data_IF_731203315861
#
_entry.id   IF_731203315861
#
_cell.length_a   1.000
_cell.length_b   1.000
_cell.length_c   1.000
_cell.angle_alpha   90.00
_cell.angle_beta   90.00
_cell.angle_gamma   90.00
#
_symmetry.space_group_name_H-M   'P 1'
#
loop_
_entity.id
_entity.type
_entity.pdbx_description
1 polymer ?
#
# COMPACT_ATOMS: atom_id res chain seq x y z
N UNK A 1 14.70 1.16 14.48
CA UNK A 1 14.13 1.38 13.44
C UNK A 1 14.88 2.93 12.83
N UNK A 2 15.94 2.66 11.86
CA UNK A 2 16.69 3.98 11.47
C UNK A 2 16.17 4.42 10.45
N UNK A 3 16.34 5.94 10.67
CA UNK A 3 15.35 6.77 9.31
C UNK A 3 16.78 7.09 8.58
N UNK A 4 16.61 7.11 7.23
CA UNK A 4 17.68 7.32 6.28
C UNK A 4 17.14 8.20 5.41
N UNK A 5 17.91 9.73 5.20
CA UNK A 5 17.57 11.14 4.29
C UNK A 5 18.55 10.38 3.19
N UNK A 6 17.59 10.80 1.68
CA UNK A 6 18.38 11.01 0.50
C UNK A 6 18.09 11.98 0.17
N UNK A 7 19.28 12.59 -0.82
CA UNK A 7 18.40 13.72 -1.34
C UNK A 7 18.83 13.57 -2.80
N UNK A 8 18.01 13.80 -3.90
CA UNK A 8 18.10 13.43 -5.14
C UNK A 8 17.21 14.61 -6.13
N UNK A 9 17.76 14.72 -7.17
CA UNK A 9 16.66 15.17 -8.07
C UNK A 9 15.84 14.44 -9.08
N UNK A 10 15.98 12.78 -9.32
CA UNK A 10 15.91 11.83 -9.50
C UNK A 10 15.20 11.05 -8.30
N UNK A 11 14.32 11.06 -7.80
CA UNK A 11 13.94 10.42 -6.07
C UNK A 11 14.01 8.81 -6.47
N UNK A 12 13.30 8.61 -8.07
CA UNK A 12 12.68 7.04 -8.02
C UNK A 12 14.40 6.36 -8.65
N UNK A 13 15.25 7.29 -9.54
CA UNK A 13 16.22 6.24 -9.21
C UNK A 13 16.92 5.87 -8.23
N UNK A 14 17.49 6.86 -7.58
CA UNK A 14 18.09 6.86 -5.98
C UNK A 14 17.46 5.53 -4.96
N UNK A 15 16.02 5.51 -5.07
CA UNK A 15 15.46 4.92 -4.70
C UNK A 15 15.69 3.19 -5.23
N UNK A 16 15.48 3.05 -6.47
CA UNK A 16 16.13 2.06 -7.15
C UNK A 16 17.72 1.75 -6.95
N UNK A 17 18.68 2.36 -6.73
CA UNK A 17 19.79 2.19 -6.83
C UNK A 17 20.03 1.31 -5.04
N UNK A 18 19.49 2.30 -4.02
CA UNK A 18 19.17 1.68 -3.21
C UNK A 18 18.57 0.26 -2.62
N UNK A 19 17.43 -0.08 -3.36
CA UNK A 19 17.15 -1.24 -3.66
C UNK A 19 18.16 -2.44 -4.43
N UNK A 20 18.51 -1.98 -5.62
CA UNK A 20 19.69 -2.64 -6.00
C UNK A 20 20.65 -3.63 -5.07
N UNK A 21 20.98 -2.64 -4.65
CA UNK A 21 22.61 -2.79 -3.50
C UNK A 21 21.78 -3.89 -2.36
N UNK A 22 21.02 -4.48 -2.57
CA UNK A 22 19.93 -5.48 -1.93
C UNK A 22 20.36 -6.77 -3.05
N UNK A 23 21.18 -6.75 -4.13
CA UNK A 23 21.23 -7.84 -4.25
C UNK A 23 22.84 -8.42 -4.38
N UNK A 24 23.85 -7.80 -3.19
CA UNK A 24 24.78 -8.35 -2.62
C UNK A 24 24.29 -9.07 -1.26
N UNK A 25 24.84 -10.19 -0.97
CA UNK A 25 24.45 -10.79 0.04
C UNK A 25 25.19 -10.11 1.02
N UNK A 26 26.22 -9.70 0.91
CA UNK A 26 27.11 -8.93 2.39
C UNK A 26 26.64 -7.81 2.91
N UNK A 27 25.61 -7.25 2.66
CA UNK A 27 24.85 -5.77 2.21
C UNK A 27 23.46 -6.13 2.97
N UNK A 28 22.71 -7.86 2.28
CA UNK A 28 22.12 -8.29 2.71
C UNK A 28 22.01 -9.14 4.53
N UNK A 29 23.02 -9.57 4.69
CA UNK A 29 23.58 -9.82 6.19
C UNK A 29 23.37 -8.81 7.54
N UNK A 30 23.95 -7.15 6.53
CA UNK A 30 24.43 -6.43 7.71
C UNK A 30 22.73 -5.61 7.73
N UNK A 31 21.92 -5.88 6.67
CA UNK A 31 20.22 -6.24 6.81
C UNK A 31 19.96 -6.82 7.92
N UNK A 32 19.63 -8.41 7.96
CA UNK A 32 19.83 -9.16 8.56
C UNK A 32 19.71 -8.69 10.23
N UNK A 33 21.17 -8.83 10.68
CA UNK A 33 21.78 -8.44 11.71
C UNK A 33 21.63 -7.49 12.29
N UNK A 34 20.86 -6.63 11.40
CA UNK A 34 20.19 -4.82 11.93
C UNK A 34 18.90 -5.26 12.95
N UNK A 35 18.14 -6.20 12.42
CA UNK A 35 17.02 -6.86 12.42
C UNK A 35 16.68 -7.76 13.54
N UNK A 36 17.55 -8.77 13.58
CA UNK A 36 17.63 -9.81 14.44
C UNK A 36 19.54 -9.79 14.63
N UNK A 37 19.25 -9.39 16.10
CA UNK A 37 20.91 -9.57 16.52
C UNK A 37 21.79 -10.70 17.04
N UNK A 38 20.99 -11.77 17.10
CA UNK A 38 21.74 -12.89 17.24
C UNK A 38 20.85 -13.99 16.26
N UNK A 39 21.96 -14.52 15.13
CA UNK A 39 21.85 -15.76 14.03
C UNK A 39 23.13 -16.37 14.24
N UNK A 40 22.85 -17.79 13.80
CA UNK A 40 23.92 -18.82 13.82
C UNK A 40 24.27 -18.27 12.13
N UNK A 41 25.67 -18.44 12.26
CA UNK A 41 26.42 -18.14 11.21
C UNK A 41 26.05 -18.95 10.04
N UNK A 42 25.50 -20.25 10.04
CA UNK A 42 25.26 -20.36 8.98
C UNK A 42 24.19 -20.18 8.43
N UNK A 43 23.22 -20.16 9.35
CA UNK A 43 21.43 -19.33 9.09
C UNK A 43 21.89 -17.94 8.36
N UNK A 44 22.28 -17.46 8.93
CA UNK A 44 22.67 -16.11 8.21
C UNK A 44 23.08 -16.16 7.07
N UNK A 45 24.11 -16.85 7.15
CA UNK A 45 24.56 -17.04 5.26
C UNK A 45 23.86 -17.36 4.43
N UNK A 46 23.02 -18.42 4.84
CA UNK A 46 21.90 -18.86 3.74
C UNK A 46 20.85 -17.46 3.53
N UNK A 47 20.40 -17.37 4.75
CA UNK A 47 19.26 -16.18 4.44
C UNK A 47 19.78 -15.21 4.04
N UNK A 48 20.93 -14.66 4.24
CA UNK A 48 21.87 -13.00 3.28
C UNK A 48 21.75 -13.50 2.08
N UNK A 49 21.89 -14.78 1.55
CA UNK A 49 22.16 -15.32 0.02
C UNK A 49 21.00 -15.44 -0.30
N UNK A 50 19.78 -15.67 0.12
CA UNK A 50 18.22 -16.21 -0.15
C UNK A 50 17.86 -14.59 -0.29
N UNK A 51 18.34 -14.35 0.48
CA UNK A 51 17.63 -12.75 0.35
C UNK A 51 18.33 -11.89 -0.92
N UNK A 52 19.25 -11.99 -1.12
CA UNK A 52 20.32 -11.47 -2.63
C UNK A 52 19.99 -11.73 -3.80
N UNK A 53 18.90 -13.20 -3.83
CA UNK A 53 18.92 -13.52 -5.01
C UNK A 53 17.40 -13.02 -5.24
N UNK A 54 16.56 -13.13 -3.89
CA UNK A 54 15.08 -12.98 -4.35
C UNK A 54 15.22 -11.25 -4.63
N UNK A 55 15.91 -10.28 -4.30
CA UNK A 55 16.33 -9.45 -4.65
C UNK A 55 16.76 -9.35 -6.51
N UNK A 56 17.73 -9.40 -6.52
CA UNK A 56 17.84 -10.04 -7.83
C UNK A 56 17.20 -10.38 -8.64
N UNK A 57 16.10 -11.32 -8.78
CA UNK A 57 15.58 -11.63 -9.82
C UNK A 57 14.16 -10.72 -9.72
N UNK A 58 13.69 -10.17 -8.64
CA UNK A 58 12.49 -9.03 -8.41
C UNK A 58 13.09 -7.86 -9.74
N UNK A 59 14.50 -7.39 -9.41
CA UNK A 59 14.94 -6.50 -10.23
C UNK A 59 14.78 -6.64 -11.78
N UNK A 60 14.76 -8.36 -11.84
CA UNK A 60 15.14 -8.90 -13.31
C UNK A 60 14.09 -8.91 -13.51
N UNK A 61 13.01 -9.18 -12.90
CA UNK A 61 12.15 -9.08 -13.14
C UNK A 61 11.28 -7.40 -13.73
N UNK A 62 11.56 -6.52 -12.53
CA UNK A 62 11.57 -4.93 -13.06
C UNK A 62 12.05 -4.32 -14.33
N UNK A 63 13.58 -4.84 -14.43
CA UNK A 63 14.34 -4.20 -15.95
C UNK A 63 13.88 -5.03 -16.81
N UNK A 64 12.96 -6.06 -17.21
CA UNK A 64 12.93 -6.92 -18.09
C UNK A 64 12.34 -6.02 -19.39
N UNK A 65 12.91 -5.50 -20.33
CA UNK A 65 12.76 -4.20 -21.22
C UNK A 65 11.54 -5.63 -22.38
N UNK A 66 10.62 -3.36 -21.98
CA UNK A 66 8.86 -3.92 -22.04
C UNK A 66 8.85 -4.62 -23.34
N UNK A 67 7.93 -5.96 -23.40
CA UNK A 67 6.99 -5.95 -24.30
C UNK A 67 5.60 -5.27 -24.16
N UNK A 68 4.63 -5.78 -24.23
CA UNK A 68 3.13 -4.92 -24.19
C UNK A 68 2.90 -5.32 -23.01
N UNK A 69 1.84 -4.62 -23.28
CA UNK A 69 1.01 -4.42 -21.47
C UNK A 69 1.26 -5.39 -20.58
N UNK A 70 0.58 -6.60 -21.34
CA UNK A 70 0.47 -7.96 -20.81
C UNK A 70 1.96 -8.36 -20.13
N UNK A 71 3.36 -8.21 -20.80
CA UNK A 71 4.14 -8.50 -20.10
C UNK A 71 5.05 -7.72 -19.21
N UNK A 72 4.76 -6.44 -19.13
CA UNK A 72 4.87 -5.35 -18.00
C UNK A 72 3.77 -5.76 -16.79
N UNK A 73 2.51 -6.20 -17.12
CA UNK A 73 2.26 -6.83 -15.82
C UNK A 73 2.35 -7.61 -15.32
N UNK A 74 2.35 -8.59 -15.78
CA UNK A 74 3.36 -10.14 -15.35
C UNK A 74 4.67 -10.30 -14.60
N UNK A 75 5.42 -9.18 -15.64
CA UNK A 75 6.63 -9.19 -14.61
C UNK A 75 6.90 -8.47 -13.34
N UNK A 76 5.72 -7.22 -13.34
CA UNK A 76 5.26 -6.19 -12.28
C UNK A 76 4.88 -7.09 -11.04
N UNK A 77 4.09 -8.20 -11.31
CA UNK A 77 3.48 -9.43 -10.38
C UNK A 77 5.02 -9.75 -9.91
N UNK A 78 5.80 -11.11 -10.93
CA UNK A 78 6.38 -11.51 -10.35
C UNK A 78 7.48 -11.02 -9.68
N UNK A 79 7.71 -9.34 -9.94
CA UNK A 79 8.79 -9.10 -9.11
C UNK A 79 8.14 -8.95 -7.92
N UNK A 80 6.94 -8.32 -7.54
CA UNK A 80 6.32 -8.22 -5.88
C UNK A 80 5.86 -9.32 -5.00
N UNK A 81 6.57 -10.77 -5.65
CA UNK A 81 6.49 -12.10 -5.68
C UNK A 81 7.57 -12.04 -4.89
N UNK A 82 9.05 -12.09 -6.09
CA UNK A 82 9.84 -11.78 -5.16
C UNK A 82 10.39 -10.92 -4.07
N UNK A 83 9.87 -9.62 -4.05
CA UNK A 83 10.17 -8.34 -3.22
C UNK A 83 9.30 -9.33 -1.66
N UNK A 84 7.94 -9.73 -2.20
CA UNK A 84 7.71 -10.29 -0.60
C UNK A 84 8.32 -11.58 -0.17
N UNK A 85 8.95 -11.91 -0.86
CA UNK A 85 9.95 -13.48 -0.24
C UNK A 85 11.39 -12.83 0.28
N UNK A 86 11.80 -11.79 -0.43
CA UNK A 86 13.45 -11.08 0.49
C UNK A 86 12.71 -10.44 1.22
N UNK A 87 11.53 -9.83 2.04
CA UNK A 87 11.12 -9.28 2.84
C UNK A 87 10.77 -10.08 4.28
N UNK A 88 10.08 -11.87 3.74
CA UNK A 88 9.63 -12.84 4.71
C UNK A 88 11.60 -13.17 4.98
N UNK A 89 12.43 -13.47 3.74
CA UNK A 89 14.27 -13.52 4.67
C UNK A 89 14.17 -12.51 5.61
N UNK A 90 13.94 -11.31 5.23
CA UNK A 90 14.75 -10.46 6.37
C UNK A 90 14.15 -10.03 7.08
N UNK A 91 12.68 -10.83 7.70
CA UNK A 91 12.15 -10.98 8.87
C UNK A 91 13.07 -11.68 9.80
N UNK A 92 12.97 -11.48 11.30
CA UNK A 92 14.02 -11.85 12.47
C UNK A 92 13.61 -13.36 12.73
N UNK A 93 12.88 -13.78 11.70
CA UNK A 93 12.66 -15.71 12.21
C UNK A 93 13.64 -16.43 11.25
N UNK A 94 14.65 -16.76 11.79
CA UNK A 94 15.74 -17.96 11.93
C UNK A 94 15.13 -19.02 10.90
N UNK A 95 13.72 -19.40 10.71
CA UNK A 95 13.03 -20.28 9.54
C UNK A 95 12.85 -19.86 8.48
N UNK A 96 12.93 -18.80 7.98
CA UNK A 96 12.26 -18.11 7.17
C UNK A 96 13.73 -18.01 5.99
N UNK A 97 14.26 -19.03 5.70
CA UNK A 97 14.87 -18.72 4.50
C UNK A 97 14.34 -19.29 3.07
N UNK A 98 14.64 -18.92 1.91
CA UNK A 98 14.56 -19.01 0.66
C UNK A 98 13.78 -20.47 0.29
N UNK A 99 14.16 -21.74 0.84
CA UNK A 99 13.68 -23.13 0.59
C UNK A 99 12.50 -23.14 1.39
N UNK A 100 12.96 -22.15 2.56
CA UNK A 100 11.09 -22.83 3.35
C UNK A 100 9.59 -21.92 2.87
N UNK A 101 10.44 -20.70 2.41
CA UNK A 101 9.04 -20.13 1.94
C UNK A 101 9.13 -20.52 0.64
N UNK A 102 10.36 -21.17 -0.47
CA UNK A 102 9.81 -21.85 -2.20
C UNK A 102 8.43 -22.57 -1.67
N UNK A 103 8.47 -23.43 -0.54
CA UNK A 103 7.68 -24.33 -0.32
C UNK A 103 5.51 -23.27 -0.27
N UNK A 104 5.73 -22.92 0.19
CA UNK A 104 4.67 -21.74 0.32
C UNK A 104 4.00 -21.56 -0.71
N UNK A 105 4.95 -21.09 -2.11
CA UNK A 105 5.00 -20.59 -3.64
C UNK A 105 4.02 -22.03 -4.19
N UNK A 106 5.13 -22.71 -3.80
CA UNK A 106 4.68 -24.48 -4.73
C UNK A 106 3.53 -25.07 -4.41
N UNK A 107 2.99 -24.36 -2.75
CA UNK A 107 1.26 -24.88 -2.64
C UNK A 107 0.63 -23.64 -3.64
N UNK A 108 0.80 -23.01 -4.02
CA UNK A 108 0.20 -22.09 -5.06
C UNK A 108 0.62 -20.41 -4.34
N UNK A 109 -0.34 -19.45 -4.99
CA UNK A 109 0.09 -17.94 -4.68
C UNK A 109 -0.46 -18.12 -3.44
N UNK A 110 -1.82 -18.20 -3.31
CA UNK A 110 -2.38 -18.42 -1.70
C UNK A 110 -3.84 -16.54 -2.00
N UNK A 111 -3.80 -17.34 -3.73
CA UNK A 111 -4.82 -15.82 -4.08
C UNK A 111 -5.62 -16.66 -4.97
N UNK A 112 -7.22 -16.63 -5.05
CA UNK A 112 -8.18 -17.08 -6.58
C UNK A 112 -9.04 -15.82 -7.34
N UNK A 113 -9.23 -16.23 -8.14
CA UNK A 113 -10.44 -14.77 -8.82
C UNK A 113 -11.53 -16.08 -8.99
N UNK A 114 -12.61 -15.33 -9.18
CA UNK A 114 -13.92 -16.13 -9.22
C UNK A 114 -14.66 -14.48 -10.23
N UNK A 115 -15.80 -14.59 -11.23
CA UNK A 115 -16.53 -13.89 -11.55
C UNK A 115 -17.84 -14.23 -11.04
N UNK A 116 -18.48 -12.93 -10.56
CA UNK A 116 -19.54 -12.91 -10.28
C UNK A 116 -20.57 -12.66 -11.36
N UNK A 117 -22.18 -13.49 -11.59
CA UNK A 117 -23.42 -13.18 -12.28
C UNK A 117 -23.66 -12.08 -13.08
N UNK A 118 -23.37 -10.95 -11.88
CA UNK A 118 -24.21 -9.90 -12.31
C UNK A 118 -23.04 -8.67 -12.26
N UNK A 119 -23.14 -7.53 -12.88
CA UNK A 119 -22.12 -6.47 -13.22
C UNK A 119 -20.90 -6.84 -14.04
N UNK A 120 -20.28 -6.06 -14.56
CA UNK A 120 -19.24 -6.12 -15.50
C UNK A 120 -18.00 -5.64 -14.88
N UNK A 121 -16.86 -6.07 -16.10
CA UNK A 121 -16.01 -5.69 -15.38
C UNK A 121 -15.25 -4.46 -14.91
N UNK A 122 -14.86 -4.08 -14.32
CA UNK A 122 -13.91 -4.98 -13.26
C UNK A 122 -14.54 -5.04 -12.21
N UNK A 123 -16.13 -5.01 -11.95
CA UNK A 123 -16.63 -4.85 -10.72
C UNK A 123 -17.30 -6.35 -10.36
N UNK A 124 -17.21 -6.82 -11.52
CA UNK A 124 -17.77 -8.74 -11.49
C UNK A 124 -16.36 -9.53 -11.07
N UNK A 125 -15.28 -8.74 -11.34
CA UNK A 125 -14.08 -9.36 -10.98
C UNK A 125 -13.83 -9.61 -9.97
N UNK A 126 -14.08 -10.61 -8.30
CA UNK A 126 -13.47 -10.95 -7.51
C UNK A 126 -12.46 -11.57 -7.15
N UNK A 127 -11.68 -11.17 -6.41
CA UNK A 127 -10.73 -11.66 -5.66
C UNK A 127 -10.73 -12.29 -4.52
N UNK A 128 -10.45 -13.64 -4.09
CA UNK A 128 -10.24 -13.81 -2.36
C UNK A 128 -8.89 -14.45 -2.29
N UNK A 129 -8.58 -14.48 -0.82
CA UNK A 129 -7.23 -15.07 -0.40
C UNK A 129 -7.55 -16.68 0.61
N UNK A 130 -6.42 -17.51 -0.53
CA UNK A 130 -6.65 -19.05 0.93
C UNK A 130 -6.26 -19.22 2.25
N UNK A 131 -6.34 -20.33 2.71
CA UNK A 131 -5.30 -20.97 3.81
C UNK A 131 -4.20 -20.84 3.50
N UNK A 132 -4.16 -21.65 2.40
CA UNK A 132 -2.68 -22.18 1.81
C UNK A 132 -1.92 -21.41 0.61
N UNK A 133 -0.74 -21.68 0.92
CA UNK A 133 -0.12 -20.52 -0.31
C UNK A 133 0.86 -19.77 0.10
N UNK A 134 1.53 -19.06 -0.50
CA UNK A 134 2.29 -17.77 -0.57
C UNK A 134 1.89 -16.66 0.19
N UNK A 135 0.00 -16.18 -0.14
CA UNK A 135 0.07 -14.71 -0.05
C UNK A 135 -0.27 -14.56 2.15
N UNK A 136 -1.01 -15.91 2.42
CA UNK A 136 -1.64 -15.84 3.46
C UNK A 136 -0.27 -16.39 4.72
N UNK A 137 1.09 -17.23 4.22
CA UNK A 137 2.12 -16.78 5.34
C UNK A 137 2.91 -15.71 5.09
N UNK A 138 3.20 -15.13 3.81
CA UNK A 138 3.32 -13.82 4.14
C UNK A 138 2.70 -12.41 5.18
N UNK A 139 1.58 -12.23 4.96
CA UNK A 139 0.57 -11.62 5.54
C UNK A 139 1.06 -12.42 7.24
N UNK A 140 1.10 -13.20 7.42
CA UNK A 140 1.22 -14.09 8.45
C UNK A 140 2.54 -13.72 8.93
N UNK A 141 3.64 -13.38 8.49
CA UNK A 141 5.28 -12.61 8.50
C UNK A 141 4.79 -11.28 9.08
N UNK A 142 3.81 -10.33 8.32
CA UNK A 142 3.43 -9.61 8.53
C UNK A 142 2.40 -8.73 9.61
N UNK A 143 2.13 -10.24 10.17
CA UNK A 143 0.98 -10.15 11.65
C UNK A 143 -0.40 -9.70 11.19
N UNK A 144 -0.77 -9.61 9.49
CA UNK A 144 -1.85 -9.45 9.39
C UNK A 144 -3.26 -10.42 9.66
N UNK A 145 -3.99 -9.74 10.29
CA UNK A 145 -5.09 -10.77 10.70
C UNK A 145 -6.21 -11.19 9.35
N UNK A 146 -5.61 -12.06 8.40
CA UNK A 146 -6.53 -11.87 6.56
C UNK A 146 -7.12 -13.24 6.82
N UNK A 147 -6.58 -14.70 7.88
CA UNK A 147 -7.05 -15.61 8.15
C UNK A 147 -9.28 -15.56 8.22
N UNK A 148 -9.64 -14.75 8.75
CA UNK A 148 -11.09 -14.77 8.87
C UNK A 148 -11.43 -14.30 7.93
N UNK A 149 -10.67 -13.93 6.59
CA UNK A 149 -11.34 -13.80 5.40
C UNK A 149 -11.05 -14.97 4.64
N UNK A 150 -9.91 -15.62 4.60
CA UNK A 150 -9.23 -16.73 4.15
C UNK A 150 -10.29 -17.70 3.64
N UNK A 151 -10.55 -18.74 2.58
CA UNK A 151 -11.07 -19.73 2.38
C UNK A 151 -10.30 -20.89 1.77
N UNK A 152 -10.96 -21.70 2.42
CA UNK A 152 -10.10 -23.52 2.55
C UNK A 152 -9.78 -23.70 1.11
N UNK A 153 -10.51 -23.59 0.66
CA UNK A 153 -10.26 -23.51 -0.81
C UNK A 153 -11.50 -22.77 -1.74
N UNK A 154 -10.55 -22.49 -3.45
CA UNK A 154 -11.75 -21.63 -4.00
C UNK A 154 -13.18 -22.64 -4.54
N UNK A 155 -13.63 -21.89 -4.33
CA UNK A 155 -15.48 -21.95 -4.67
C UNK A 155 -15.80 -22.22 -5.53
N UNK A 156 -16.49 -23.70 -6.04
CA UNK A 156 -16.62 -24.29 -6.88
C UNK A 156 -18.34 -23.67 -7.73
N UNK A 157 -19.04 -23.27 -6.99
CA UNK A 157 -20.40 -22.89 -7.15
C UNK A 157 -19.99 -21.40 -6.52
N UNK A 158 -21.04 -20.74 -7.33
CA UNK A 158 -21.66 -19.72 -6.46
C UNK A 158 -21.85 -18.68 -5.17
N UNK A 159 -21.09 -17.98 -5.03
CA UNK A 159 -20.47 -17.39 -3.41
C UNK A 159 -22.03 -17.41 -3.19
N UNK A 160 -22.14 -17.60 -1.63
CA UNK A 160 -23.33 -17.39 -0.91
C UNK A 160 -23.04 -15.70 -0.19
N UNK A 161 -23.84 -15.14 0.49
CA UNK A 161 -23.86 -13.92 1.25
C UNK A 161 -22.11 -13.66 2.14
N UNK A 162 -22.24 -14.92 2.86
CA UNK A 162 -21.45 -15.05 3.43
C UNK A 162 -20.21 -15.51 2.88
N UNK A 163 -19.90 -15.49 1.88
CA UNK A 163 -18.45 -16.36 1.21
C UNK A 163 -18.63 -14.54 0.29
N UNK A 164 -19.76 -14.07 -0.23
CA UNK A 164 -19.25 -12.82 -0.96
C UNK A 164 -19.02 -11.41 -0.27
N UNK A 165 -18.99 -11.77 1.47
CA UNK A 165 -18.41 -10.82 2.19
C UNK A 165 -16.85 -10.99 2.56
N UNK A 166 -16.52 -12.19 1.81
CA UNK A 166 -14.96 -12.44 2.09
C UNK A 166 -14.05 -12.16 0.30
N UNK A 167 -15.17 -11.89 -0.39
CA UNK A 167 -14.27 -11.43 -1.64
C UNK A 167 -14.18 -9.93 -2.02
N UNK A 168 -13.23 -8.96 -2.45
CA UNK A 168 -13.14 -7.70 -2.70
C UNK A 168 -13.10 -7.96 -4.66
N UNK A 169 -13.73 -6.98 -5.16
CA UNK A 169 -13.90 -6.63 -6.57
C UNK A 169 -13.06 -6.28 -7.26
N UNK A 170 -12.41 -6.50 -8.16
CA UNK A 170 -11.13 -5.59 -8.96
C UNK A 170 -11.47 -4.21 -9.01
N UNK A 171 -12.81 -3.75 -9.14
CA UNK A 171 -12.63 -2.69 -9.44
C UNK A 171 -12.65 -1.59 -7.59
N UNK A 172 -13.37 -2.27 -6.82
CA UNK A 172 -13.32 -2.50 -5.16
C UNK A 172 -11.78 -2.19 -4.83
N UNK A 173 -10.07 -2.96 -5.43
CA UNK A 173 -8.83 -2.93 -5.31
C UNK A 173 -8.41 -1.88 -6.16
N UNK A 174 -9.13 -1.24 -7.13
CA UNK A 174 -8.18 0.09 -8.23
C UNK A 174 -8.82 0.99 -7.29
N UNK A 175 -10.13 1.60 -6.29
CA UNK A 175 -10.30 2.58 -5.78
C UNK A 175 -9.14 2.82 -4.28
N UNK A 176 -8.99 1.92 -4.13
CA UNK A 176 -8.60 2.40 -2.82
C UNK A 176 -6.34 2.31 -3.27
N UNK A 177 -6.51 2.54 -4.34
CA UNK A 177 -5.08 3.03 -4.29
C UNK A 177 -5.20 4.28 -4.51
N UNK A 178 -4.33 5.11 -3.30
CA UNK A 178 -4.50 6.54 -2.95
C UNK A 178 -3.93 7.30 -4.17
N UNK A 179 -3.05 7.28 -5.26
CA UNK A 179 -2.12 7.03 -6.18
C UNK A 179 -3.01 7.68 -7.63
N UNK A 180 -4.55 6.92 -7.90
CA UNK A 180 -5.42 6.29 -8.35
C UNK A 180 -6.74 7.20 -8.16
N UNK A 181 -6.83 8.43 -7.04
CA UNK A 181 -8.16 8.59 -6.46
C UNK A 181 -8.90 9.98 -7.20
N UNK A 182 -7.60 10.85 -8.08
CA UNK A 182 -8.35 12.12 -8.57
C UNK A 182 -8.74 11.36 -10.19
N UNK A 183 -8.51 9.75 -10.78
CA UNK A 183 -8.90 9.65 -11.89
C UNK A 183 -9.89 8.51 -11.49
N UNK A 184 -10.46 8.04 -10.45
CA UNK A 184 -11.04 6.47 -10.24
C UNK A 184 -12.83 7.31 -10.47
N UNK A 185 -13.22 8.30 -10.46
CA UNK A 185 -14.52 8.30 -11.23
C UNK A 185 -14.50 8.45 -12.69
N UNK A 186 -13.38 8.79 -13.18
CA UNK A 186 -13.61 8.87 -14.78
C UNK A 186 -13.45 7.34 -15.02
N UNK A 187 -12.38 6.37 -14.79
CA UNK A 187 -12.21 5.51 -14.97
C UNK A 187 -13.50 4.41 -14.66
N UNK A 188 -14.16 4.40 -13.29
CA UNK A 188 -14.71 3.54 -12.93
C UNK A 188 -15.84 3.79 -12.32
N UNK A 189 -16.96 5.37 -12.88
CA UNK A 189 -17.76 6.34 -12.81
C UNK A 189 -18.16 6.03 -10.77
N UNK A 190 -17.61 5.90 -10.29
CA UNK A 190 -17.49 5.45 -8.90
C UNK A 190 -16.82 6.45 -8.26
N UNK A 191 -16.89 7.07 -6.54
CA UNK A 191 -15.83 7.09 -5.70
C UNK A 191 -14.83 6.45 -5.11
N UNK A 192 -13.59 7.21 -5.09
CA UNK A 192 -12.40 6.42 -4.62
C UNK A 192 -12.84 5.77 -3.29
N UNK A 193 -11.67 4.65 -2.59
CA UNK A 193 -12.28 3.70 -1.42
C UNK A 193 -10.88 4.02 -0.60
N UNK A 194 -9.97 5.32 -1.04
CA UNK A 194 -8.71 6.12 -0.91
C UNK A 194 -9.07 7.80 -0.53
N UNK A 195 -8.54 8.43 0.64
CA UNK A 195 -9.33 9.38 0.49
C UNK A 195 -7.94 10.65 1.31
N UNK A 196 -7.54 11.87 1.15
CA UNK A 196 -6.91 12.63 1.01
C UNK A 196 -7.28 13.02 2.60
N UNK A 197 -6.80 13.11 3.70
CA UNK A 197 -7.13 13.56 4.74
C UNK A 197 -6.17 14.64 5.54
N UNK A 198 -7.07 15.82 6.26
CA UNK A 198 -5.90 16.55 6.97
C UNK A 198 -6.71 17.09 8.39
N UNK A 199 -6.36 17.20 9.26
CA UNK A 199 -6.92 18.29 10.26
C UNK A 199 -7.46 19.56 10.27
N UNK A 200 -8.42 19.44 10.55
CA UNK A 200 -9.60 20.55 10.74
C UNK A 200 -9.17 21.26 11.71
N UNK A 201 -9.17 22.69 11.96
CA UNK A 201 -8.97 23.44 13.27
C UNK A 201 -10.38 24.01 13.92
N UNK A 202 -10.38 23.49 14.79
CA UNK A 202 -12.24 24.15 15.43
C UNK A 202 -12.23 24.94 16.09
N UNK A 203 -10.67 25.79 16.29
CA UNK A 203 -10.48 26.84 17.19
C UNK A 203 -9.24 27.54 16.43
N UNK A 204 -9.12 28.58 16.22
CA UNK A 204 -7.83 29.40 16.12
C UNK A 204 -6.62 29.20 17.27
N UNK A 205 -7.11 28.74 18.45
CA UNK A 205 -6.55 28.24 19.53
C UNK A 205 -5.55 27.01 18.93
N UNK A 206 -6.08 25.94 18.47
CA UNK A 206 -6.00 24.84 18.06
C UNK A 206 -4.78 24.73 17.02
N UNK A 207 -5.26 25.93 16.07
CA UNK A 207 -4.43 26.45 14.68
C UNK A 207 -2.93 26.79 15.30
N UNK A 208 -3.06 27.74 16.04
CA UNK A 208 -1.47 28.12 17.05
C UNK A 208 -0.94 27.35 17.38
N UNK A 209 -1.63 26.69 18.33
CA UNK A 209 -0.90 25.42 19.69
C UNK A 209 -0.74 24.64 18.27
N UNK A 210 -0.77 23.90 16.82
CA UNK A 210 -0.73 23.20 15.67
C UNK A 210 0.60 24.02 15.00
N UNK A 211 0.84 24.94 15.02
CA UNK A 211 1.83 25.77 14.15
C UNK A 211 3.05 25.95 15.39
N UNK A 212 2.83 26.69 16.60
CA UNK A 212 4.16 26.51 17.61
C UNK A 212 4.68 24.87 17.70
N UNK A 213 3.76 24.14 17.45
CA UNK A 213 4.16 22.66 17.57
C UNK A 213 5.33 22.36 16.14
N UNK A 214 4.90 22.61 15.08
CA UNK A 214 5.14 22.42 13.65
C UNK A 214 6.53 23.49 13.89
N UNK A 215 6.74 24.57 13.95
CA UNK A 215 8.06 25.61 14.10
C UNK A 215 8.95 25.01 15.08
N UNK A 216 8.55 24.55 15.44
CA UNK A 216 9.93 24.13 16.85
C UNK A 216 9.99 22.62 16.84
N UNK A 217 10.04 22.16 15.48
CA UNK A 217 10.58 20.37 14.41
C UNK A 217 11.66 21.18 14.12
N UNK A 218 12.91 21.16 14.87
CA UNK A 218 14.28 21.97 15.02
C UNK A 218 14.80 22.56 15.85
N UNK A 219 14.54 22.25 17.08
CA UNK A 219 14.95 22.44 18.51
C UNK A 219 14.84 21.26 19.51
N UNK A 220 15.70 21.38 20.39
CA UNK A 220 15.94 20.38 21.76
C UNK A 220 14.95 20.32 22.32
N UNK A 221 13.23 20.71 22.25
CA UNK A 221 12.68 20.22 23.39
C UNK A 221 11.23 18.93 22.67
N UNK A 222 11.24 18.13 23.39
CA UNK A 222 10.06 17.13 22.86
C UNK A 222 8.38 17.82 22.99
N UNK A 223 7.98 17.98 21.48
CA UNK A 223 6.75 18.68 21.60
C UNK A 223 5.38 18.31 22.89
N UNK A 224 6.05 16.69 23.30
CA UNK A 224 5.18 16.25 24.23
C UNK A 224 5.14 17.27 25.93
N UNK A 225 6.07 18.61 26.63
CA UNK A 225 6.24 18.90 27.05
C UNK A 225 5.40 20.75 27.18
N UNK A 226 4.40 20.62 25.64
CA UNK A 226 4.60 21.93 25.68
C UNK A 226 2.74 22.18 24.82
N UNK A 227 2.32 20.95 25.27
CA UNK A 227 1.00 20.75 25.07
C UNK A 227 -0.31 20.79 25.76
N UNK A 228 -0.66 21.91 25.72
CA UNK A 228 -2.25 21.86 27.47
C UNK A 228 -2.87 20.90 26.85
N UNK A 229 -3.05 20.12 27.74
CA UNK A 229 -4.46 18.94 27.53
C UNK A 229 -4.95 18.95 26.28
N UNK A 230 -4.38 18.20 25.38
CA UNK A 230 -5.10 17.82 24.09
C UNK A 230 -5.77 17.41 24.33
N UNK A 231 -6.59 17.62 23.67
CA UNK A 231 -8.40 17.33 23.35
C UNK A 231 -7.62 15.82 22.90
N UNK A 232 -8.53 14.68 22.93
CA UNK A 232 -8.16 13.19 23.25
C UNK A 232 -9.18 12.78 21.57
N UNK A 233 -9.91 13.95 21.11
CA UNK A 233 -9.78 13.98 19.43
C UNK A 233 -9.87 14.86 18.74
N UNK A 234 -9.12 14.57 17.42
CA UNK A 234 -9.12 15.45 16.53
C UNK A 234 -10.76 15.85 15.77
N UNK A 235 -10.75 16.90 14.87
CA UNK A 235 -11.54 17.04 13.64
C UNK A 235 -10.75 16.51 12.93
N UNK A 236 -11.32 15.77 11.34
CA UNK A 236 -10.25 15.31 10.58
C UNK A 236 -11.57 15.17 9.30
N UNK A 237 -10.98 16.21 8.41
CA UNK A 237 -11.65 16.32 7.25
C UNK A 237 -11.11 15.37 6.01
N UNK A 238 -11.76 14.88 4.93
CA UNK A 238 -11.71 14.55 3.56
C UNK A 238 -12.34 15.39 3.06
N UNK A 239 -10.33 15.20 2.01
CA UNK A 239 -10.82 16.23 0.82
C UNK A 239 -10.71 15.64 -0.40
N UNK A 240 -11.94 15.46 -0.83
CA UNK A 240 -12.16 14.89 -2.01
C UNK A 240 -11.39 15.75 -3.53
N UNK A 241 -11.06 14.91 -4.13
CA UNK A 241 -9.90 15.19 -5.32
C UNK A 241 -10.88 14.80 -6.52
N UNK A 242 -11.46 15.42 -7.38
CA UNK A 242 -12.22 14.79 -8.64
C UNK A 242 -13.39 13.88 -8.38
N UNK A 243 -14.21 13.93 -7.20
CA UNK A 243 -15.20 13.06 -7.10
C UNK A 243 -16.02 14.12 -6.15
N UNK A 244 -17.37 13.57 -5.35
CA UNK A 244 -18.08 13.77 -4.61
C UNK A 244 -18.21 12.64 -3.35
N UNK A 245 -17.90 12.67 -2.25
CA UNK A 245 -18.39 12.58 -1.32
C UNK A 245 -19.33 12.96 -0.28
N UNK A 246 -20.26 12.36 0.07
CA UNK A 246 -21.08 12.91 1.78
C UNK A 246 -20.67 12.49 2.76
N UNK A 247 -21.46 13.25 4.00
CA UNK A 247 -21.44 12.62 4.86
C UNK A 247 -22.02 11.48 5.14
N UNK A 248 -23.03 11.12 5.09
CA UNK A 248 -23.63 10.22 5.14
C UNK A 248 -23.09 8.79 4.36
N UNK A 249 -22.39 9.04 3.16
CA UNK A 249 -21.49 8.39 2.60
C UNK A 249 -20.29 7.55 3.27
N UNK A 250 -19.25 8.91 3.76
CA UNK A 250 -18.87 8.59 4.31
C UNK A 250 -18.45 7.25 5.68
N UNK A 251 -19.89 7.89 6.93
CA UNK A 251 -20.36 6.83 8.05
C UNK A 251 -20.71 5.59 7.71
N UNK A 252 -20.58 5.24 6.23
CA UNK A 252 -20.70 4.08 5.77
C UNK A 252 -19.80 3.18 5.60
N UNK A 253 -18.62 3.93 5.37
CA UNK A 253 -17.09 3.43 5.06
C UNK A 253 -16.54 2.85 6.31
N UNK A 254 -15.73 1.67 6.60
CA UNK A 254 -14.91 1.15 7.66
C UNK A 254 -13.76 2.12 8.06
N UNK A 255 -14.08 3.23 7.70
CA UNK A 255 -12.85 4.55 8.13
C UNK A 255 -12.62 4.91 9.53
N UNK A 256 -11.64 4.48 10.78
CA UNK A 256 -10.90 4.73 11.82
C UNK A 256 -11.28 5.75 12.30
N UNK A 257 -11.81 6.97 11.44
CA UNK A 257 -12.73 8.20 11.54
C UNK A 257 -14.19 8.50 11.62
N UNK A 258 -14.78 8.65 12.66
CA UNK A 258 -16.28 8.09 13.10
C UNK A 258 -17.37 10.04 12.98
N UNK A 259 -18.09 9.78 12.84
CA UNK A 259 -19.73 10.43 13.10
C UNK A 259 -18.99 12.11 12.24
N UNK A 260 -19.09 11.42 10.89
CA UNK A 260 -18.48 12.10 10.26
C UNK A 260 -20.08 13.38 9.58
N UNK A 261 -19.80 14.80 9.28
CA UNK A 261 -20.78 15.86 9.16
C UNK A 261 -20.03 16.69 8.22
N UNK A 262 -21.18 16.99 7.00
CA UNK A 262 -20.74 17.95 5.82
C UNK A 262 -20.40 19.64 6.55
N UNK A 263 -19.50 19.70 6.71
CA UNK A 263 -19.28 20.85 7.23
C UNK A 263 -18.42 22.18 6.04
N UNK A 264 -19.30 23.08 5.82
CA UNK A 264 -18.15 24.04 5.19
C UNK A 264 -16.81 24.86 5.48
N UNK A 265 -16.04 24.16 4.63
CA UNK A 265 -14.38 24.75 5.02
C UNK A 265 -14.70 27.07 4.81
N UNK A 266 -13.59 27.48 5.75
CA UNK A 266 -13.87 28.74 5.63
C UNK A 266 -13.24 29.76 4.97
N UNK A 267 -11.95 29.03 4.27
CA UNK A 267 -10.98 28.96 3.07
C UNK A 267 -11.54 29.17 1.97
N UNK A 268 -11.50 27.90 1.32
CA UNK A 268 -12.55 27.63 -0.16
C UNK A 268 -13.39 27.63 -0.21
N UNK A 269 -14.20 27.76 1.13
CA UNK A 269 -15.96 27.77 1.02
C UNK A 269 -16.57 26.23 0.43
N UNK A 270 -15.86 25.31 -0.17
CA UNK A 270 -16.37 23.88 -0.01
C UNK A 270 -16.66 23.37 1.12
N UNK A 271 -17.78 22.61 1.12
CA UNK A 271 -18.40 21.49 2.07
C UNK A 271 -17.73 20.60 1.88
N UNK A 272 -17.14 20.00 3.38
CA UNK A 272 -16.40 18.29 3.34
C UNK A 272 -16.66 17.74 4.80
N UNK A 273 -17.07 16.26 4.16
CA UNK A 273 -16.72 15.51 5.03
C UNK A 273 -15.90 15.34 6.52
N UNK A 274 -16.58 15.69 7.54
CA UNK A 274 -15.55 16.19 8.33
C UNK A 274 -16.04 15.17 9.98
N UNK A 275 -15.18 14.46 10.28
CA UNK A 275 -15.27 13.43 11.27
C UNK A 275 -14.18 13.75 12.35
N UNK A 276 -15.03 12.69 13.62
CA UNK A 276 -13.41 13.01 14.50
C UNK A 276 -12.95 11.14 14.63
N UNK A 277 -11.55 11.64 14.96
CA UNK A 277 -10.70 10.71 15.16
C UNK A 277 -9.92 10.64 16.88
N UNK A 278 -10.05 9.54 17.20
CA UNK A 278 -10.04 9.71 18.60
C UNK A 278 -8.34 9.36 18.89
N UNK A 279 -7.75 9.80 19.85
CA UNK A 279 -6.46 9.31 20.09
C UNK A 279 -6.13 9.97 21.45
N UNK A 280 -4.66 9.52 22.00
CA UNK A 280 -4.34 9.62 23.38
C UNK A 280 -3.44 11.38 23.07
N UNK A 281 -3.83 11.76 24.31
CA UNK A 281 -3.58 13.29 24.79
C UNK A 281 -2.18 13.71 24.82
N UNK A 282 -1.31 12.78 24.54
CA UNK A 282 0.42 12.63 24.41
C UNK A 282 0.91 12.59 23.21
N UNK A 283 -0.38 12.10 21.92
CA UNK A 283 0.34 11.90 20.88
C UNK A 283 -0.57 12.80 19.56
N UNK A 284 -0.41 13.48 18.54
CA UNK A 284 -0.68 13.30 17.71
C UNK A 284 -1.60 12.85 16.70
N UNK A 285 -2.65 12.94 15.94
CA UNK A 285 -3.62 12.45 15.19
C UNK A 285 -3.04 11.89 14.21
N UNK A 286 -1.96 12.45 13.26
CA UNK A 286 -1.31 11.83 12.16
C UNK A 286 -0.25 10.41 12.80
N UNK A 287 0.32 10.42 14.08
CA UNK A 287 1.48 9.20 14.69
C UNK A 287 0.09 8.22 14.95
N UNK A 288 -1.25 8.45 15.52
CA UNK A 288 -2.04 7.36 15.29
C UNK A 288 -2.72 6.73 14.36
N UNK A 289 -2.67 7.64 13.16
CA UNK A 289 -3.62 7.50 12.02
C UNK A 289 -2.54 7.02 11.14
N UNK A 290 -3.14 5.51 10.61
CA UNK A 290 -2.29 5.19 9.35
C UNK A 290 -2.56 5.72 8.43
N UNK A 291 -1.32 6.85 7.64
CA UNK A 291 -1.60 7.43 6.54
C UNK A 291 -0.25 6.66 5.81
N UNK A 292 -0.76 6.83 4.56
CA UNK A 292 0.02 6.72 3.48
C UNK A 292 0.23 7.74 2.75
N UNK A 293 1.36 8.11 1.80
CA UNK A 293 2.43 9.41 1.31
C UNK A 293 2.95 8.45 0.08
N UNK A 294 2.99 9.97 -0.64
CA UNK A 294 4.00 9.35 -1.99
C UNK A 294 4.31 10.33 -2.67
N UNK A 295 4.89 10.29 -3.76
CA UNK A 295 5.32 11.55 -4.87
C UNK A 295 4.37 11.59 -5.94
N UNK A 296 2.66 10.91 -5.56
CA UNK A 296 1.79 10.85 -6.64
C UNK A 296 0.97 10.94 -5.79
N UNK A 297 0.68 10.84 -4.45
CA UNK A 297 -0.50 10.99 -3.44
C UNK A 297 -0.09 12.01 -2.43
N UNK A 298 -1.17 12.97 -2.21
CA UNK A 298 -1.27 13.81 -0.36
C UNK A 298 -1.23 12.36 0.63
N UNK A 299 -1.41 12.88 1.81
CA UNK A 299 -1.23 11.87 3.09
C UNK A 299 -2.66 11.48 2.93
N UNK A 300 -2.77 10.27 2.61
CA UNK A 300 -4.12 9.73 2.36
C UNK A 300 -4.59 8.59 3.48
N UNK A 301 -5.81 8.37 3.77
CA UNK A 301 -6.75 6.83 4.22
C UNK A 301 -7.09 6.17 3.30
N UNK A 302 -6.54 4.40 3.85
CA UNK A 302 -7.74 3.69 2.34
C UNK A 302 -8.14 2.89 3.49
N UNK A 303 -9.82 2.73 2.95
CA UNK A 303 -10.43 2.20 3.63
C UNK A 303 -10.11 0.48 3.43
N UNK A 304 -10.08 -0.28 4.56
CA UNK A 304 -9.80 -1.42 5.03
C UNK A 304 -10.03 -2.59 3.50
N UNK A 305 -9.78 -3.42 3.14
CA UNK A 305 -10.02 -4.85 2.97
C UNK A 305 -9.51 -5.79 3.56
N UNK A 306 -9.99 -6.83 3.49
CA UNK A 306 -9.81 -7.96 4.67
C UNK A 306 -8.88 -7.76 5.68
N UNK A 307 -9.86 -6.86 6.13
CA UNK A 307 -8.86 -6.30 7.55
C UNK A 307 -7.69 -5.54 7.52
N UNK A 308 -7.05 -5.14 6.89
CA UNK A 308 -5.79 -4.48 6.49
C UNK A 308 -5.57 -3.35 5.24
N UNK A 309 -5.04 -2.46 5.69
CA UNK A 309 -4.67 -1.35 4.67
C UNK A 309 -3.73 -1.06 4.47
N UNK A 310 -3.09 -2.15 4.44
CA UNK A 310 -1.51 -2.37 3.60
C UNK A 310 -1.39 -2.27 2.32
N UNK A 311 -0.90 -1.03 1.85
CA UNK A 311 -0.73 -0.57 0.47
C UNK A 311 -0.12 -1.53 -0.66
N UNK A 312 1.36 -2.12 -0.02
CA UNK A 312 1.98 -3.41 -0.36
C UNK A 312 0.90 -4.73 -0.96
N UNK A 313 0.21 -4.87 -0.02
CA UNK A 313 -0.90 -6.11 -0.69
C UNK A 313 -1.73 -5.86 -0.95
N UNK A 314 -2.26 -4.25 -0.86
CA UNK A 314 -3.03 -4.13 -2.57
C UNK A 314 -2.74 -4.40 -3.86
N UNK A 315 -1.53 -3.75 -3.83
CA UNK A 315 -0.95 -3.42 -5.24
C UNK A 315 -0.53 -5.00 -5.75
N UNK A 316 0.01 -6.01 -4.50
CA UNK A 316 0.23 -7.41 -4.98
C UNK A 316 -1.38 -8.05 -5.31
N UNK A 317 -2.10 -8.02 -4.50
CA UNK A 317 -3.21 -8.30 -5.08
C UNK A 317 -4.66 -7.80 -6.17
N UNK A 318 -3.96 -6.63 -6.52
CA UNK A 318 -4.39 -6.25 -8.03
C UNK A 318 -3.58 -6.60 -8.82
N UNK A 319 -1.97 -6.89 -9.07
CA UNK A 319 -1.35 -7.62 -9.99
C UNK A 319 -1.38 -8.59 -10.03
N UNK A 320 -1.94 -9.53 -8.85
CA UNK A 320 -2.11 -11.48 -9.19
C UNK A 320 -3.18 -11.17 -10.00
N UNK A 321 -4.91 -10.27 -9.83
CA UNK A 321 -5.81 -10.38 -10.84
C UNK A 321 -5.55 -10.15 -12.23
N UNK A 322 -4.35 -9.19 -12.10
CA UNK A 322 -4.56 -8.93 -13.67
C UNK A 322 -3.45 -9.70 -14.15
N UNK A 323 -2.30 -10.46 -13.49
CA UNK A 323 -2.07 -11.41 -13.92
C UNK A 323 -2.93 -12.57 -14.58
N UNK A 324 -3.63 -12.74 -13.94
CA UNK A 324 -4.88 -13.95 -14.42
C UNK A 324 -5.44 -13.68 -15.57
N UNK A 325 -5.70 -12.10 -15.38
CA UNK A 325 -6.62 -12.00 -17.17
C UNK A 325 -5.76 -11.90 -17.94
N UNK A 326 -4.48 -11.45 -17.79
CA UNK A 326 -3.82 -11.59 -19.28
C UNK A 326 -3.28 -12.75 -19.61
N UNK A 327 -3.18 -14.01 -18.57
CA UNK A 327 -2.74 -15.25 -19.15
C UNK A 327 -3.62 -16.28 -19.52
N UNK A 328 -4.82 -15.79 -18.97
CA UNK A 328 -5.69 -17.08 -18.68
C UNK A 328 -7.34 -16.51 -19.68
N UNK A 329 -7.61 -15.16 -19.86
CA UNK A 329 -8.60 -14.45 -20.40
C UNK A 329 -8.07 -14.10 -21.48
N UNK A 330 -7.94 -14.57 -22.71
CA UNK A 330 -7.70 -13.81 -24.13
C UNK A 330 -8.65 -12.47 -24.34
N UNK A 331 -9.87 -13.45 -24.35
CA UNK A 331 -10.55 -12.15 -25.03
C UNK A 331 -11.60 -11.14 -23.78
N UNK A 332 -11.23 -11.48 -22.28
CA UNK A 332 -11.23 -9.93 -21.70
C UNK A 332 -10.27 -9.32 -22.48
N UNK A 333 -8.64 -9.54 -22.01
CA UNK A 333 -7.49 -8.76 -22.61
C UNK A 333 -7.55 -7.85 -23.78
N UNK A 334 -8.35 -8.88 -24.80
CA UNK A 334 -8.23 -8.32 -25.92
C UNK A 334 -9.85 -7.14 -25.92
N UNK A 335 -10.50 -6.97 -25.28
CA UNK A 335 -11.60 -6.29 -24.82
C UNK A 335 -11.23 -4.84 -24.22
N UNK A 336 -10.08 -4.76 -23.55
CA UNK A 336 -9.42 -4.35 -22.59
C UNK A 336 -7.96 -3.47 -23.57
N UNK A 337 -7.41 -3.99 -24.38
CA UNK A 337 -6.44 -4.07 -25.29
C UNK A 337 -7.04 -2.79 -26.27
N UNK A 338 -7.93 -3.11 -26.76
CA UNK A 338 -8.58 -2.56 -28.40
C UNK A 338 -10.27 -3.03 -28.53
N UNK A 339 -10.79 -3.07 -27.27
CA UNK A 339 -12.25 -3.00 -27.45
C UNK A 339 -12.87 -2.35 -26.94
N UNK A 340 -14.43 -2.47 -26.05
CA UNK A 340 -14.87 -1.67 -25.62
C UNK A 340 -15.04 -1.62 -24.38
N UNK A 341 -13.08 -2.04 -23.61
CA UNK A 341 -13.21 -1.60 -22.27
C UNK A 341 -11.35 -0.97 -22.53
N UNK A 342 -11.22 -0.43 -23.29
CA UNK A 342 -9.62 0.54 -23.73
C UNK A 342 -9.44 1.52 -22.80
N UNK A 343 -10.46 2.16 -22.07
CA UNK A 343 -10.13 2.89 -21.06
C UNK A 343 -9.59 2.28 -20.01
N UNK A 344 -9.99 1.22 -19.91
CA UNK A 344 -8.64 -0.04 -18.75
C UNK A 344 -7.74 0.26 -19.25
N UNK A 345 -7.21 0.27 -20.65
CA UNK A 345 -5.91 -0.06 -20.90
C UNK A 345 -5.02 0.96 -20.36
N UNK A 346 -6.08 2.30 -20.93
CA UNK A 346 -5.13 3.76 -20.18
C UNK A 346 -4.90 3.72 -18.46
N UNK A 347 -5.98 3.15 -17.66
CA UNK A 347 -6.07 3.26 -16.46
C UNK A 347 -4.50 2.12 -16.04
N UNK A 348 -4.57 1.30 -16.21
CA UNK A 348 -3.37 0.01 -16.12
C UNK A 348 -2.39 0.87 -16.60
N UNK A 349 -1.99 1.11 -17.88
CA UNK A 349 -0.87 2.01 -17.76
C UNK A 349 -0.62 3.32 -17.36
N UNK A 350 -1.30 3.83 -16.78
CA UNK A 350 -1.05 4.84 -15.80
C UNK A 350 -0.82 4.33 -14.17
N UNK A 351 -1.41 3.08 -13.94
CA UNK A 351 -1.29 2.51 -12.50
C UNK A 351 0.08 1.94 -12.59
N UNK A 352 0.89 1.10 -13.63
CA UNK A 352 1.79 0.57 -13.86
C UNK A 352 3.23 1.74 -13.57
N UNK A 353 2.81 2.57 -13.58
CA UNK A 353 3.57 4.15 -13.44
C UNK A 353 3.78 4.64 -12.12
N UNK A 354 2.69 4.63 -11.26
CA UNK A 354 2.68 4.18 -9.47
C UNK A 354 3.32 3.12 -9.42
N UNK A 355 3.32 1.88 -9.79
CA UNK A 355 3.79 0.48 -9.63
C UNK A 355 5.43 0.78 -9.70
N UNK A 356 5.79 1.30 -10.74
CA UNK A 356 7.38 1.33 -10.68
C UNK A 356 7.89 2.80 -10.18
N UNK A 357 7.15 3.23 -9.36
CA UNK A 357 7.67 4.47 -8.55
C UNK A 357 7.45 4.65 -7.24
N UNK A 358 6.63 3.42 -6.88
CA UNK A 358 6.00 3.59 -5.41
C UNK A 358 6.14 2.87 -4.48
N UNK A 359 6.37 1.20 -5.05
CA UNK A 359 6.04 0.31 -4.38
C UNK A 359 7.70 0.40 -4.35
N UNK A 360 9.40 0.56 -4.92
CA UNK A 360 10.49 0.09 -4.84
C UNK A 360 10.81 0.65 -3.28
N UNK A 361 10.19 1.96 -3.13
CA UNK A 361 10.42 2.54 -1.56
C UNK A 361 9.68 1.70 -0.64
N UNK A 362 8.56 1.39 -0.69
CA UNK A 362 7.84 0.75 0.24
C UNK A 362 8.63 -0.57 0.85
N UNK A 363 8.66 -1.20 -0.78
CA UNK A 363 9.89 -2.62 -0.85
C UNK A 363 11.29 -2.43 -0.13
N UNK A 364 11.58 -1.61 -0.14
CA UNK A 364 13.15 -1.41 0.35
C UNK A 364 12.78 -0.64 1.88
N UNK A 365 11.98 -0.07 2.35
CA UNK A 365 11.55 0.03 3.93
C UNK A 365 10.93 -1.10 4.70
N UNK A 366 10.01 -2.28 4.13
CA UNK A 366 9.94 -3.06 4.60
C UNK A 366 11.42 -3.88 4.67
N UNK A 367 12.17 -4.60 3.37
CA UNK A 367 12.96 -5.03 3.86
C UNK A 367 13.92 -4.61 4.70
N UNK A 368 14.45 -3.65 4.58
CA UNK A 368 15.33 -2.67 5.62
C UNK A 368 15.00 -2.51 6.96
N UNK A 369 13.63 -2.37 7.28
CA UNK A 369 13.08 -2.25 8.63
C UNK A 369 13.89 -0.32 8.96
N UNK A 370 13.80 0.36 7.98
CA UNK A 370 14.65 1.72 7.85
C UNK A 370 13.44 2.02 7.40
N UNK A 371 12.95 3.85 8.13
CA UNK A 371 12.28 4.61 7.52
C UNK A 371 13.06 5.55 6.31
N UNK A 372 12.39 5.71 4.79
CA UNK A 372 13.42 6.17 4.17
C UNK A 372 12.65 7.62 3.68
N UNK A 373 13.72 8.66 3.40
CA UNK A 373 12.68 9.79 3.47
C UNK A 373 13.56 10.04 2.12
N UNK A 374 12.92 10.25 0.81
CA UNK A 374 13.42 10.63 -0.27
C UNK A 374 13.01 11.96 -0.67
N UNK A 375 13.59 12.95 -0.63
CA UNK A 375 13.93 14.58 -0.76
C UNK A 375 14.38 15.14 -2.17
N UNK A 376 13.45 15.98 -2.67
CA UNK A 376 13.83 16.21 -3.73
C UNK A 376 14.90 17.68 -3.56
N UNK A 377 15.98 17.75 -4.45
CA UNK A 377 16.92 18.84 -4.18
C UNK A 377 16.07 20.10 -4.35
N UNK A 378 16.14 21.37 -3.79
CA UNK A 378 15.25 22.99 -3.58
C UNK A 378 13.81 22.57 -3.46
N UNK A 379 13.75 21.19 -2.68
CA UNK A 379 12.03 21.68 -1.27
C UNK A 379 12.49 22.45 -0.54
N UNK A 380 11.86 22.98 0.05
CA UNK A 380 11.67 23.13 1.03
C UNK A 380 12.34 22.47 2.78
N UNK A 381 12.22 21.06 1.94
CA UNK A 381 12.93 20.25 3.04
C UNK A 381 14.72 19.82 2.82
N UNK A 382 15.17 20.64 1.59
CA UNK A 382 16.42 19.67 1.35
C UNK A 382 17.27 20.66 1.98
N UNK A 383 18.42 20.15 2.31
CA UNK A 383 20.00 21.09 2.58
C UNK A 383 20.14 22.04 1.58
N UNK A 384 20.18 23.60 2.08
CA UNK A 384 20.56 24.54 1.49
C UNK A 384 21.63 24.92 1.39
#
# INVERSE_FOLDING_TARGET
MKSEYIFADNLSEVIWLRLKRLSSHQLCEKVILRRSRAMPETVLAEKSAGMAWAVRSAVGYWETKSGGLNARVLSRYYALLQMSIAEQIAAGDETSTLPSIQRYTEQGHGLFTTTADIGEFPANYLVGCLKSGHFPAYCKTREMAVDEFAFERKPRKQLNDAERARVVSLADLLRRVPELQSVTQEYLSTYPLSFHVGKRHDSELEQQLDQLGASMIGCLYDAKTLTPALSTASSIAISPVGYELTAEQANTLDLPIKDFEDRKDACSGLTFPTGKFEHPANEHWYQRLKLHKSGYCGSSIMVPYWGTDDIFTLHFVILYAFSIVTRYLPSLWHEIEDGKLDQLRSLLEHYLVIVDNVLPKIALERITGDSVHAIQSGSVFGPT
#
